data_IF_118880407425
#
_entry.id   IF_118880407425
#
_cell.length_a   1.000
_cell.length_b   1.000
_cell.length_c   1.000
_cell.angle_alpha   90.00
_cell.angle_beta   90.00
_cell.angle_gamma   90.00
#
_symmetry.space_group_name_H-M   'P 1'
#
loop_
_entity.id
_entity.type
_entity.pdbx_description
1 polymer ?
#
# COMPACT_ATOMS: atom_id res chain seq x y z
N UNK A 1 4.83 -16.25 6.90
CA UNK A 1 5.09 -15.14 7.80
C UNK A 1 5.42 -14.37 9.09
N UNK A 2 6.84 -13.47 8.85
CA UNK A 2 7.50 -12.86 9.58
C UNK A 2 7.03 -11.47 10.37
N UNK A 3 6.61 -11.63 12.06
CA UNK A 3 6.64 -10.76 13.17
C UNK A 3 7.42 -10.21 13.41
N UNK A 4 7.56 -8.87 13.09
CA UNK A 4 8.86 -7.96 13.91
C UNK A 4 8.52 -6.76 15.14
N UNK A 5 9.34 -6.96 15.74
CA UNK A 5 9.11 -6.04 16.94
C UNK A 5 10.76 -5.49 17.06
N UNK A 6 10.74 -4.25 18.02
CA UNK A 6 12.39 -3.46 17.60
C UNK A 6 12.45 -2.41 18.73
N UNK A 7 13.41 -2.26 19.28
CA UNK A 7 13.80 -0.86 20.60
C UNK A 7 15.26 -0.78 20.03
N UNK A 8 14.94 1.01 20.32
CA UNK A 8 16.61 1.59 20.41
C UNK A 8 16.89 0.81 21.58
N UNK A 9 18.71 0.71 21.15
CA UNK A 9 19.49 0.11 22.15
C UNK A 9 20.83 1.34 22.14
N UNK A 10 21.31 1.91 21.48
CA UNK A 10 21.87 2.83 21.77
C UNK A 10 21.68 4.27 20.48
N UNK A 11 22.14 5.30 21.11
CA UNK A 11 21.92 6.32 20.52
C UNK A 11 23.29 7.33 20.05
N UNK A 12 24.47 7.12 20.82
CA UNK A 12 25.66 7.47 20.40
C UNK A 12 26.90 6.20 20.48
N UNK A 13 27.66 6.58 19.83
CA UNK A 13 27.91 7.35 18.48
C UNK A 13 26.96 7.06 17.36
N UNK A 14 26.36 5.88 16.95
CA UNK A 14 25.71 5.20 16.41
C UNK A 14 24.38 5.06 16.85
N UNK A 15 23.11 5.42 16.00
CA UNK A 15 21.44 5.26 16.47
C UNK A 15 21.42 3.56 16.17
N UNK A 16 21.33 2.93 17.05
CA UNK A 16 21.85 0.68 17.33
C UNK A 16 20.24 1.15 17.59
N UNK A 17 19.76 -0.16 16.34
CA UNK A 17 18.09 -0.46 16.31
C UNK A 17 18.25 -1.65 16.74
N UNK A 18 18.09 -2.51 17.55
CA UNK A 18 17.48 -4.31 17.53
C UNK A 18 16.64 -4.65 17.51
N UNK A 19 16.18 -4.94 15.87
CA UNK A 19 15.10 -5.56 15.30
C UNK A 19 15.23 -7.42 15.91
N UNK A 20 13.86 -7.77 16.14
CA UNK A 20 13.82 -9.30 17.19
C UNK A 20 12.65 -9.55 15.49
N UNK A 21 12.84 -10.34 14.97
CA UNK A 21 12.06 -11.27 13.70
C UNK A 21 11.59 -12.73 14.43
N UNK A 22 10.32 -13.07 14.33
CA UNK A 22 9.15 -14.33 14.80
C UNK A 22 8.99 -14.58 13.47
N UNK A 23 9.52 -16.03 13.32
CA UNK A 23 8.85 -16.59 12.33
C UNK A 23 7.59 -16.89 12.55
N UNK A 24 6.33 -16.34 12.20
CA UNK A 24 4.53 -17.06 12.75
C UNK A 24 4.36 -17.83 11.51
N UNK A 25 5.06 -18.71 10.54
CA UNK A 25 4.77 -19.43 9.31
C UNK A 25 5.09 -20.55 10.15
N UNK A 26 4.57 -21.75 8.95
CA UNK A 26 4.68 -23.28 9.29
C UNK A 26 6.04 -24.11 9.01
N UNK A 27 6.45 -22.71 8.10
CA UNK A 27 7.49 -23.08 6.75
C UNK A 27 8.72 -22.39 7.29
N UNK A 28 10.03 -22.85 7.71
CA UNK A 28 11.34 -22.40 7.72
C UNK A 28 11.74 -21.49 6.55
N UNK A 29 11.89 -20.06 7.81
CA UNK A 29 12.31 -19.01 6.62
C UNK A 29 14.21 -19.25 6.30
N UNK A 30 14.53 -19.21 5.60
CA UNK A 30 15.93 -19.19 4.78
C UNK A 30 16.97 -18.09 5.60
N UNK A 31 17.76 -17.29 5.37
CA UNK A 31 18.57 -16.44 5.36
C UNK A 31 17.86 -15.24 5.08
N UNK A 32 17.20 -14.55 6.03
CA UNK A 32 16.72 -13.15 5.89
C UNK A 32 17.39 -12.02 5.81
N UNK A 33 17.51 -11.21 4.85
CA UNK A 33 18.11 -9.97 4.41
C UNK A 33 17.23 -9.07 5.22
N UNK A 34 17.39 -8.18 6.40
CA UNK A 34 16.86 -7.01 6.74
C UNK A 34 17.36 -5.32 6.12
N UNK A 35 16.84 -4.95 5.47
CA UNK A 35 16.77 -3.43 5.33
C UNK A 35 16.38 -2.30 6.19
N UNK A 36 16.73 -1.42 6.59
CA UNK A 36 15.88 -0.64 7.34
C UNK A 36 15.97 1.04 7.00
N UNK A 37 14.85 1.87 6.67
CA UNK A 37 15.07 2.75 6.23
C UNK A 37 14.54 4.06 7.43
N UNK A 38 15.30 4.95 8.11
CA UNK A 38 15.25 5.80 9.57
C UNK A 38 15.59 7.38 8.99
N UNK A 39 14.96 7.96 9.49
CA UNK A 39 15.26 9.11 9.00
C UNK A 39 16.15 9.67 7.39
N UNK A 40 15.55 9.07 6.56
CA UNK A 40 16.34 9.09 5.05
C UNK A 40 17.51 7.94 4.98
N UNK A 41 18.26 7.59 6.54
CA UNK A 41 19.40 6.82 6.44
C UNK A 41 18.96 5.35 6.02
N UNK A 42 19.61 4.55 5.70
CA UNK A 42 19.75 3.19 5.49
C UNK A 42 20.57 2.37 6.46
N UNK A 43 19.97 1.44 7.01
CA UNK A 43 20.91 0.16 7.62
C UNK A 43 20.29 -1.15 7.20
N UNK A 44 21.10 -1.63 7.06
CA UNK A 44 21.22 -3.30 6.64
C UNK A 44 22.17 -4.27 7.97
N UNK A 45 20.92 -5.72 7.71
CA UNK A 45 21.86 -6.70 8.78
C UNK A 45 21.11 -7.85 8.43
N UNK A 46 22.12 -8.96 8.05
CA UNK A 46 21.60 -10.42 7.44
C UNK A 46 21.48 -11.41 8.89
N UNK A 47 20.75 -11.64 8.99
CA UNK A 47 20.28 -13.20 9.77
C UNK A 47 20.58 -14.60 8.84
N UNK A 48 21.89 -15.04 8.81
CA UNK A 48 22.74 -15.90 8.06
C UNK A 48 21.98 -17.56 8.21
N UNK A 49 21.26 -17.87 9.64
CA UNK A 49 20.84 -19.33 9.95
C UNK A 49 19.31 -19.28 9.96
N UNK A 50 18.64 -18.21 9.18
CA UNK A 50 17.13 -18.21 8.88
C UNK A 50 16.30 -18.70 10.23
N UNK A 51 15.38 -18.79 9.79
CA UNK A 51 14.28 -19.21 10.92
C UNK A 51 13.75 -20.21 11.17
N UNK A 52 13.78 -21.14 12.10
CA UNK A 52 12.39 -22.44 11.71
C UNK A 52 10.95 -21.80 12.33
N UNK A 53 10.11 -22.38 12.21
CA UNK A 53 8.76 -22.09 12.60
C UNK A 53 9.03 -21.86 14.14
N UNK A 54 7.96 -21.04 14.56
CA UNK A 54 7.79 -20.08 15.97
C UNK A 54 8.93 -19.39 16.70
N UNK A 55 10.19 -19.61 16.19
CA UNK A 55 11.79 -19.28 16.17
C UNK A 55 11.85 -17.95 15.87
N UNK A 56 12.51 -17.20 17.51
CA UNK A 56 12.83 -15.83 16.94
C UNK A 56 14.94 -15.47 16.57
N UNK A 57 14.53 -14.60 16.02
CA UNK A 57 16.01 -14.24 15.72
C UNK A 57 16.02 -12.48 16.19
N UNK A 58 17.45 -12.03 16.24
CA UNK A 58 17.89 -10.96 16.27
C UNK A 58 19.01 -10.56 15.63
N UNK A 59 18.58 -9.25 14.88
CA UNK A 59 19.51 -8.44 14.18
C UNK A 59 19.64 -6.63 14.32
N UNK A 60 21.11 -6.48 14.97
CA UNK A 60 21.22 -5.37 14.58
C UNK A 60 21.39 -4.26 13.41
N UNK A 61 20.27 -2.91 13.59
CA UNK A 61 20.61 -1.70 12.67
C UNK A 61 20.80 -0.76 12.83
N UNK A 62 22.51 -0.23 12.12
CA UNK A 62 22.97 0.61 12.58
C UNK A 62 22.54 1.92 11.64
N UNK A 63 22.58 3.20 12.27
CA UNK A 63 22.24 4.47 11.11
C UNK A 63 23.13 5.14 11.76
N UNK A 64 23.38 6.38 10.37
CA UNK A 64 24.18 7.35 10.87
C UNK A 64 23.73 8.10 11.82
N UNK A 65 24.98 9.20 12.81
CA UNK A 65 25.18 9.42 13.68
C UNK A 65 24.40 11.13 13.77
N UNK A 66 23.33 11.30 13.00
CA UNK A 66 22.67 12.41 12.88
C UNK A 66 21.51 12.73 14.24
N UNK A 67 21.80 13.34 15.03
CA UNK A 67 21.16 13.19 16.35
C UNK A 67 19.83 13.34 15.61
N UNK A 68 18.64 12.48 15.77
CA UNK A 68 17.32 12.61 15.76
C UNK A 68 16.63 13.45 16.95
N UNK A 69 15.72 14.06 16.39
CA UNK A 69 14.63 15.26 17.60
C UNK A 69 14.31 14.00 18.30
N UNK A 70 14.64 13.75 19.93
CA UNK A 70 13.93 13.15 20.83
C UNK A 70 12.11 13.08 20.05
N UNK A 71 11.93 12.05 20.38
CA UNK A 71 10.46 11.62 20.06
C UNK A 71 10.19 10.09 19.25
N UNK A 72 9.00 10.06 18.63
CA UNK A 72 8.17 9.17 18.33
C UNK A 72 8.97 8.86 16.85
N UNK A 73 9.66 7.79 15.88
CA UNK A 73 9.72 8.27 14.96
C UNK A 73 9.43 6.31 14.23
N UNK A 74 9.77 6.43 13.00
CA UNK A 74 9.58 5.21 12.19
C UNK A 74 10.00 4.67 11.40
N UNK A 75 10.40 3.21 11.47
CA UNK A 75 11.19 2.65 10.84
C UNK A 75 10.51 1.97 10.12
N UNK A 76 10.95 2.15 8.82
CA UNK A 76 10.46 1.20 7.55
C UNK A 76 11.52 -0.15 7.54
N UNK A 77 11.06 -1.39 7.37
CA UNK A 77 11.93 -2.50 7.15
C UNK A 77 11.44 -3.39 6.23
N UNK A 78 12.27 -3.58 5.15
CA UNK A 78 12.43 -4.54 4.09
C UNK A 78 12.87 -5.74 4.21
N UNK A 79 12.09 -7.27 4.71
CA UNK A 79 12.70 -8.40 4.78
C UNK A 79 12.69 -9.01 3.63
N UNK A 80 13.59 -9.72 3.41
CA UNK A 80 13.90 -10.57 1.87
C UNK A 80 14.82 -12.00 2.72
N UNK A 81 13.72 -13.01 2.01
CA UNK A 81 14.37 -14.27 2.37
C UNK A 81 13.90 -15.19 1.05
N UNK A 82 15.03 -16.64 0.74
CA UNK A 82 14.03 -17.35 -0.02
C UNK A 82 13.49 -18.22 0.42
N UNK A 83 12.57 -18.89 -0.39
CA UNK A 83 11.48 -19.47 0.15
C UNK A 83 11.52 -20.86 -0.88
N UNK A 84 10.82 -22.04 -0.20
CA UNK A 84 10.74 -23.11 -0.70
C UNK A 84 9.95 -23.01 -2.12
N UNK A 85 10.68 -23.68 -2.82
CA UNK A 85 9.77 -23.65 -4.49
C UNK A 85 11.01 -23.96 -5.42
N UNK A 86 10.40 -24.08 -6.99
CA UNK A 86 11.35 -23.98 -8.18
C UNK A 86 11.91 -23.21 -8.40
N UNK A 87 13.30 -23.12 -8.88
CA UNK A 87 13.80 -22.31 -9.25
C UNK A 87 13.33 -21.15 -10.27
N UNK A 88 13.78 -19.74 -10.70
CA UNK A 88 13.54 -18.98 -11.68
C UNK A 88 14.20 -19.61 -12.74
N UNK A 89 14.08 -19.08 -13.76
CA UNK A 89 14.61 -19.34 -15.31
C UNK A 89 16.21 -19.17 -14.86
N UNK A 90 17.17 -18.50 -14.02
CA UNK A 90 18.31 -18.30 -14.13
C UNK A 90 19.08 -18.95 -13.08
N UNK A 91 17.49 -19.65 -11.96
CA UNK A 91 18.56 -20.74 -11.00
C UNK A 91 18.59 -20.56 -9.59
N UNK A 92 17.55 -19.04 -9.96
CA UNK A 92 18.15 -18.04 -8.26
C UNK A 92 16.44 -19.19 -7.51
N UNK A 93 16.29 -19.57 -6.01
CA UNK A 93 15.24 -19.39 -5.64
C UNK A 93 14.47 -18.31 -5.24
N UNK A 94 12.89 -18.97 -5.40
CA UNK A 94 12.16 -17.66 -5.61
C UNK A 94 12.23 -16.96 -3.86
N UNK A 95 12.21 -15.98 -4.17
CA UNK A 95 12.27 -14.99 -3.00
C UNK A 95 10.89 -14.35 -2.30
N UNK A 96 10.54 -14.28 -0.86
CA UNK A 96 9.75 -13.54 -0.15
C UNK A 96 10.18 -12.41 0.24
N UNK A 97 9.48 -11.00 -0.02
CA UNK A 97 9.65 -9.78 0.80
C UNK A 97 8.69 -9.48 1.26
N UNK A 98 8.76 -8.90 2.75
CA UNK A 98 7.67 -8.20 3.26
C UNK A 98 7.92 -7.24 3.81
N UNK A 99 7.32 -6.18 4.07
CA UNK A 99 7.48 -4.75 4.69
C UNK A 99 6.90 -4.98 5.78
N UNK A 100 7.69 -4.47 6.57
CA UNK A 100 7.25 -4.23 8.35
C UNK A 100 7.58 -2.75 8.53
N UNK A 101 6.77 -2.36 9.78
CA UNK A 101 7.19 -0.44 9.96
C UNK A 101 7.17 -0.89 11.40
N UNK A 102 7.69 -0.12 12.47
CA UNK A 102 8.35 -0.14 13.78
C UNK A 102 8.15 1.08 14.16
N UNK A 103 6.95 1.52 15.42
CA UNK A 103 7.57 2.96 16.02
C UNK A 103 8.83 2.35 16.79
N UNK A 104 9.34 3.80 16.76
CA UNK A 104 10.85 3.78 17.78
C UNK A 104 10.62 4.97 18.62
N UNK A 105 10.50 5.29 20.15
CA UNK A 105 11.04 6.03 20.63
C UNK A 105 12.23 6.52 21.28
N UNK A 106 12.42 7.95 20.80
CA UNK A 106 14.32 8.39 21.25
C UNK A 106 13.83 9.34 22.23
N UNK A 107 13.96 9.14 24.06
CA UNK A 107 13.01 9.70 25.20
C UNK A 107 12.03 9.42 25.00
N UNK A 108 11.46 10.47 25.59
CA UNK A 108 9.68 10.68 25.94
C UNK A 108 8.87 10.97 25.00
N UNK A 109 7.76 9.62 24.56
CA UNK A 109 6.68 9.87 23.76
C UNK A 109 5.78 11.10 23.68
N UNK A 110 6.18 11.88 22.79
CA UNK A 110 5.22 13.34 22.71
C UNK A 110 3.83 13.29 22.14
N UNK A 111 3.22 11.83 22.13
CA UNK A 111 2.07 11.88 21.81
C UNK A 111 1.64 12.10 20.26
N UNK A 112 0.64 11.92 19.56
CA UNK A 112 0.30 12.28 17.95
C UNK A 112 0.23 13.84 18.17
N UNK A 113 0.77 13.82 16.66
CA UNK A 113 0.67 15.66 16.35
C UNK A 113 -0.51 15.59 15.58
N UNK A 114 -0.95 14.71 14.85
CA UNK A 114 -1.91 14.90 14.11
C UNK A 114 -3.16 13.75 13.98
N UNK A 115 -4.31 13.78 13.80
CA UNK A 115 -4.73 12.62 13.52
C UNK A 115 -4.93 12.75 11.61
N UNK A 116 -5.03 11.08 11.39
CA UNK A 116 -5.35 10.77 9.94
C UNK A 116 -6.74 10.46 9.92
N UNK A 117 -7.18 10.58 8.84
CA UNK A 117 -8.11 9.59 7.99
C UNK A 117 -8.40 10.16 7.17
N UNK A 118 -8.28 8.47 5.99
CA UNK A 118 -7.94 8.32 4.59
C UNK A 118 -9.39 7.53 4.01
N UNK A 119 -10.24 8.32 3.50
CA UNK A 119 -11.28 7.87 2.24
C UNK A 119 -11.16 6.36 1.84
N UNK A 120 -11.55 5.43 1.46
CA UNK A 120 -11.33 4.18 0.89
C UNK A 120 -10.76 4.16 -0.72
N UNK A 121 -9.94 4.25 -1.28
CA UNK A 121 -9.90 4.15 -2.68
C UNK A 121 -10.07 3.25 -3.33
N UNK A 122 -11.12 2.99 -4.20
CA UNK A 122 -11.33 1.78 -5.33
C UNK A 122 -10.39 2.23 -6.40
N UNK A 123 -9.55 1.27 -7.22
CA UNK A 123 -8.54 1.33 -8.06
C UNK A 123 -8.71 0.38 -9.04
N UNK A 124 -8.89 1.12 -10.12
CA UNK A 124 -8.80 -0.26 -11.40
C UNK A 124 -6.57 0.15 -12.29
N UNK A 125 -6.29 1.06 -12.23
CA UNK A 125 -5.34 0.92 -13.02
C UNK A 125 -4.28 2.12 -12.08
N UNK A 126 -4.79 3.37 -12.09
CA UNK A 126 -4.52 4.67 -11.07
C UNK A 126 -5.55 5.14 -10.22
N UNK A 127 -5.17 5.54 -9.33
CA UNK A 127 -6.28 6.43 -8.19
C UNK A 127 -5.40 7.60 -7.43
N UNK A 128 -6.34 8.30 -6.65
CA UNK A 128 -6.01 9.56 -5.78
C UNK A 128 -6.35 8.89 -4.34
N UNK A 129 -5.69 8.36 -3.41
CA UNK A 129 -5.80 8.52 -2.30
C UNK A 129 -6.48 9.87 -1.46
N UNK A 130 -7.21 10.04 -1.01
CA UNK A 130 -7.68 11.34 -0.13
C UNK A 130 -7.22 10.94 1.51
N UNK A 131 -6.30 11.86 2.13
CA UNK A 131 -5.79 11.69 2.89
C UNK A 131 -6.45 13.27 3.99
N UNK A 132 -7.30 13.57 4.84
CA UNK A 132 -7.04 14.44 5.38
C UNK A 132 -6.35 14.17 6.89
N UNK A 133 -5.62 15.20 7.05
CA UNK A 133 -4.98 15.33 8.50
C UNK A 133 -5.65 16.70 9.07
N UNK A 134 -5.71 16.49 10.65
CA UNK A 134 -6.22 16.96 11.71
C UNK A 134 -5.36 17.29 12.91
N UNK A 135 -4.89 18.07 13.00
CA UNK A 135 -4.05 19.15 13.87
C UNK A 135 -5.13 18.53 15.65
N UNK A 136 -4.19 18.33 16.08
CA UNK A 136 -4.72 17.32 17.72
C UNK A 136 -3.69 18.97 18.38
N UNK A 137 -3.23 19.08 18.25
CA UNK A 137 -2.84 20.52 19.54
C UNK A 137 -3.09 21.84 18.59
N UNK A 138 -3.18 22.95 19.43
CA UNK A 138 -3.33 24.51 18.91
C UNK A 138 -2.81 25.10 17.58
N UNK A 139 -1.39 24.51 17.39
CA UNK A 139 -0.06 24.73 16.92
C UNK A 139 -0.46 24.33 15.44
N UNK A 140 0.27 25.03 14.23
CA UNK A 140 -0.02 24.34 13.01
C UNK A 140 1.32 23.56 12.71
N UNK A 141 0.80 22.52 12.32
CA UNK A 141 2.45 21.62 11.98
C UNK A 141 2.23 21.12 10.47
N UNK A 142 3.47 21.98 9.92
CA UNK A 142 4.08 20.54 8.64
C UNK A 142 4.68 19.05 9.10
N UNK A 143 4.22 18.84 8.25
CA UNK A 143 4.21 17.12 8.10
C UNK A 143 4.62 16.36 6.80
N UNK A 144 5.43 15.44 7.11
CA UNK A 144 6.05 14.71 5.89
C UNK A 144 4.83 13.47 5.94
N UNK A 145 3.86 13.33 4.82
CA UNK A 145 3.31 12.50 5.05
C UNK A 145 3.66 11.16 4.20
N UNK A 146 3.61 9.96 4.08
CA UNK A 146 3.96 8.56 3.65
C UNK A 146 3.06 7.62 3.57
N UNK A 147 3.03 7.10 2.76
CA UNK A 147 2.01 5.68 2.78
C UNK A 147 2.92 4.26 2.14
N UNK A 148 3.13 3.81 3.09
CA UNK A 148 3.56 2.15 3.15
C UNK A 148 2.72 1.33 2.18
N UNK A 149 2.69 0.69 1.45
CA UNK A 149 1.83 -0.29 0.81
C UNK A 149 2.62 -1.83 0.69
N UNK A 150 1.93 -2.62 0.51
CA UNK A 150 1.96 -4.04 0.83
C UNK A 150 2.46 -4.04 -0.92
N UNK A 151 3.05 -5.51 -0.95
CA UNK A 151 2.98 -5.48 -2.51
C UNK A 151 1.92 -5.54 -3.06
N UNK A 152 1.99 -4.94 -4.78
CA UNK A 152 0.97 -5.25 -5.35
C UNK A 152 0.37 -3.46 -5.83
N UNK A 153 0.99 -2.45 -4.75
CA UNK A 153 0.57 -1.30 -5.14
C UNK A 153 2.12 -0.55 -4.97
N UNK A 154 2.25 0.76 -6.48
CA UNK A 154 3.47 1.31 -6.70
C UNK A 154 2.92 2.76 -5.92
N UNK A 155 4.19 3.96 -4.81
CA UNK A 155 3.54 4.83 -4.50
C UNK A 155 4.36 5.55 -5.33
N UNK A 156 3.66 7.11 -6.05
CA UNK A 156 4.05 7.98 -6.64
C UNK A 156 3.93 9.06 -6.27
N UNK A 157 5.87 9.68 -6.06
CA UNK A 157 5.38 11.00 -5.46
C UNK A 157 5.55 11.33 -3.44
N UNK A 158 6.05 10.06 -3.28
CA UNK A 158 6.03 10.02 -1.76
C UNK A 158 7.70 10.25 -1.68
N UNK A 159 7.75 11.18 0.08
CA UNK A 159 6.81 11.17 0.43
C UNK A 159 6.05 12.90 0.10
N UNK A 160 4.83 13.07 0.59
CA UNK A 160 4.27 14.61 0.39
C UNK A 160 4.12 15.48 1.78
N UNK A 161 4.94 16.71 1.71
CA UNK A 161 4.57 17.64 2.49
C UNK A 161 3.38 18.37 2.77
N UNK A 162 3.08 18.51 3.50
CA UNK A 162 1.52 19.10 4.17
C UNK A 162 1.29 19.52 5.57
N UNK A 163 0.82 21.38 5.21
CA UNK A 163 0.70 21.94 6.39
C UNK A 163 -0.38 21.80 7.02
N UNK A 164 -0.39 21.29 8.40
CA UNK A 164 -2.18 22.09 9.13
C UNK A 164 -2.05 22.54 9.34
N UNK A 165 -2.80 23.78 9.63
CA UNK A 165 -3.44 24.86 10.02
C UNK A 165 -3.49 24.48 11.39
N UNK A 166 -3.34 25.20 12.66
CA UNK A 166 -3.84 25.66 13.86
C UNK A 166 -5.13 25.36 14.14
N UNK A 167 -5.44 24.19 14.80
CA UNK A 167 -6.86 23.59 14.84
C UNK A 167 -7.67 23.06 13.78
N UNK A 168 -7.13 22.76 12.73
CA UNK A 168 -7.88 22.87 11.32
C UNK A 168 -7.04 21.33 10.82
N UNK A 169 -7.68 21.18 9.70
CA UNK A 169 -6.95 20.06 8.65
C UNK A 169 -6.52 20.47 7.54
N UNK A 170 -6.36 19.37 6.94
CA UNK A 170 -5.82 19.68 5.55
C UNK A 170 -5.63 18.50 4.62
N UNK A 171 -6.05 18.46 3.72
CA UNK A 171 -6.23 17.45 2.49
C UNK A 171 -5.00 17.03 1.74
N UNK A 172 -4.52 15.86 1.92
CA UNK A 172 -3.04 15.41 0.95
C UNK A 172 -3.99 14.61 -0.13
N UNK A 173 -3.58 14.67 -1.40
CA UNK A 173 -3.52 13.65 -2.70
C UNK A 173 -2.19 12.81 -2.81
N UNK A 174 -2.59 11.34 -2.62
CA UNK A 174 -1.64 10.48 -2.53
C UNK A 174 -1.84 9.44 -3.93
N UNK A 175 -0.76 9.83 -5.00
CA UNK A 175 -1.55 9.04 -6.03
C UNK A 175 -0.76 7.67 -6.04
N UNK A 176 -1.93 6.61 -6.42
CA UNK A 176 -1.37 5.37 -6.35
C UNK A 176 -2.00 4.65 -7.33
N UNK A 177 -0.81 3.36 -8.44
CA UNK A 177 -0.96 2.75 -9.45
C UNK A 177 -1.01 1.62 -8.37
N UNK A 178 -1.38 0.61 -9.86
CA UNK A 178 -1.47 -0.69 -9.41
C UNK A 178 -0.02 -1.44 -9.99
N UNK A 179 0.65 -2.46 -9.10
CA UNK A 179 1.68 -2.42 -9.54
C UNK A 179 2.17 -4.51 -9.47
N UNK A 180 0.86 -5.47 -10.24
CA UNK A 180 1.06 -6.44 -10.00
C UNK A 180 -0.08 -7.35 -9.23
N UNK A 181 -0.75 -6.57 -8.45
CA UNK A 181 -1.53 -6.61 -7.61
C UNK A 181 -2.98 -7.52 -8.01
N UNK A 182 -3.68 -8.65 -7.52
CA UNK A 182 -4.45 -9.08 -8.14
C UNK A 182 -5.91 -8.24 -8.12
N UNK A 183 -6.65 -8.48 -9.50
CA UNK A 183 -8.03 -7.94 -9.15
C UNK A 183 -8.94 -8.12 -8.44
N UNK A 184 -9.95 -7.29 -8.44
CA UNK A 184 -10.95 -8.12 -6.60
C UNK A 184 -10.25 -8.25 -5.53
N UNK A 185 -9.18 -7.61 -5.23
CA UNK A 185 -8.39 -7.70 -4.15
C UNK A 185 -8.28 -6.65 -3.45
N UNK A 186 -8.40 -6.73 -1.58
CA UNK A 186 -8.42 -5.51 -0.95
C UNK A 186 -6.73 -5.51 -0.39
N UNK A 187 -6.10 -4.21 -1.18
CA UNK A 187 -4.83 -4.23 -0.05
C UNK A 187 -5.11 -3.50 1.48
N UNK A 188 -4.60 -3.41 1.78
CA UNK A 188 -4.19 -3.18 3.42
C UNK A 188 -3.29 -1.74 2.86
N UNK A 189 -2.94 -0.34 3.36
CA UNK A 189 -1.87 0.16 3.69
C UNK A 189 -1.85 1.31 5.16
N UNK A 190 -0.46 1.67 4.91
CA UNK A 190 0.03 1.94 6.36
C UNK A 190 0.07 3.66 6.10
N UNK A 191 -0.60 4.49 6.59
CA UNK A 191 -0.35 6.21 6.38
C UNK A 191 0.26 6.85 7.50
N UNK A 192 1.50 6.90 7.46
CA UNK A 192 2.37 7.76 8.24
C UNK A 192 2.84 8.68 8.04
N UNK A 193 2.52 9.73 8.95
CA UNK A 193 2.46 11.70 9.17
C UNK A 193 3.47 12.09 9.93
N UNK A 194 4.97 12.51 9.90
CA UNK A 194 6.00 12.68 10.45
C UNK A 194 6.02 14.29 10.82
N UNK A 195 6.12 14.97 12.09
CA UNK A 195 6.19 16.42 11.95
C UNK A 195 7.73 17.06 11.47
N UNK A 196 7.75 18.02 10.63
CA UNK A 196 8.94 18.21 10.12
C UNK A 196 9.75 19.35 11.06
N UNK A 197 8.39 19.98 11.49
CA UNK A 197 9.48 21.01 13.00
C UNK A 197 8.84 21.36 13.98
N UNK A 198 9.55 21.86 15.45
CA UNK A 198 9.25 21.97 16.31
C UNK A 198 10.54 20.86 17.19
N UNK A 199 10.84 20.98 18.36
CA UNK A 199 11.64 20.26 19.39
C UNK A 199 11.65 19.10 19.73
N UNK A 200 10.38 17.88 18.91
CA UNK A 200 10.24 17.17 19.57
C UNK A 200 9.56 15.99 18.05
N UNK A 201 9.89 15.27 17.70
CA UNK A 201 9.57 14.50 16.37
C UNK A 201 8.24 13.82 16.89
N UNK A 202 7.03 13.39 16.17
CA UNK A 202 6.00 12.87 16.59
C UNK A 202 5.71 12.25 15.35
N UNK A 203 5.32 10.97 15.16
CA UNK A 203 4.60 10.57 14.62
C UNK A 203 3.58 9.80 14.57
N UNK A 204 1.96 9.85 13.75
CA UNK A 204 1.25 9.85 13.51
C UNK A 204 0.83 8.64 12.09
N UNK A 205 -0.07 7.62 12.37
CA UNK A 205 0.32 6.37 12.06
C UNK A 205 -1.96 5.71 11.87
N UNK A 206 -1.96 6.14 10.74
CA UNK A 206 -3.28 5.38 10.15
C UNK A 206 -3.39 4.16 9.28
N UNK A 207 -4.14 2.76 9.68
CA UNK A 207 -4.28 1.93 8.55
C UNK A 207 -5.37 2.53 7.25
N UNK A 208 -5.04 2.38 6.13
CA UNK A 208 -5.71 2.60 5.30
C UNK A 208 -6.19 1.53 4.20
N UNK A 209 -7.43 1.42 3.46
CA UNK A 209 -7.54 0.50 2.47
C UNK A 209 -7.40 0.83 0.96
N UNK A 210 -6.93 0.54 -0.13
CA UNK A 210 -7.24 0.10 -1.22
C UNK A 210 -8.32 -1.15 -1.73
N UNK A 211 -9.21 -0.89 -2.28
CA UNK A 211 -9.72 -2.48 -3.49
C UNK A 211 -9.69 -1.71 -4.83
N UNK A 212 -8.88 -3.02 -5.56
CA UNK A 212 -8.49 -3.15 -6.12
C UNK A 212 -10.36 -3.56 -7.48
N UNK A 213 -10.14 -3.21 -8.50
CA UNK A 213 -11.95 -3.10 -9.06
C UNK A 213 -11.22 -4.90 -9.55
N UNK A 214 -12.56 -5.79 -9.63
CA UNK A 214 -13.01 -6.29 -10.57
C UNK A 214 -12.55 -5.82 -11.91
N UNK A 215 -12.02 -7.55 -13.06
CA UNK A 215 -12.39 -7.38 -14.06
C UNK A 215 -13.84 -6.99 -14.24
N UNK A 216 -13.95 -5.56 -15.19
CA UNK A 216 -15.60 -5.38 -15.44
C UNK A 216 -15.88 -7.05 -16.33
N UNK A 217 -17.02 -6.96 -15.97
CA UNK A 217 -17.82 -7.94 -16.24
C UNK A 217 -17.86 -8.40 -17.90
N UNK A 218 -17.63 -9.27 -18.62
CA UNK A 218 -17.54 -9.00 -19.94
C UNK A 218 -18.51 -8.92 -21.01
N UNK A 219 -20.05 -8.20 -19.92
CA UNK A 219 -21.14 -7.84 -20.78
C UNK A 219 -20.76 -6.25 -21.14
N UNK A 220 -19.80 -5.34 -20.86
CA UNK A 220 -19.59 -4.32 -21.61
C UNK A 220 -19.16 -4.50 -22.73
N UNK A 221 -18.24 -5.41 -23.44
CA UNK A 221 -17.37 -5.58 -23.76
C UNK A 221 -18.52 -6.51 -25.56
N UNK A 222 -19.57 -7.02 -24.80
CA UNK A 222 -20.90 -7.70 -25.62
C UNK A 222 -22.05 -6.67 -25.89
N UNK A 223 -22.17 -5.06 -24.99
CA UNK A 223 -23.20 -4.37 -25.45
C UNK A 223 -23.21 -4.05 -26.82
N UNK A 224 -21.75 -3.35 -27.31
CA UNK A 224 -21.93 -2.96 -28.92
C UNK A 224 -22.59 -4.10 -29.80
N UNK A 225 -21.75 -5.39 -29.32
CA UNK A 225 -22.68 -6.37 -30.69
C UNK A 225 -24.09 -6.95 -30.25
N UNK A 226 -24.42 -6.70 -28.93
CA UNK A 226 -25.62 -7.26 -28.93
C UNK A 226 -26.45 -5.89 -29.07
N UNK A 227 -26.35 -4.74 -29.12
CA UNK A 227 -26.86 -3.45 -29.96
C UNK A 227 -26.86 -3.51 -31.22
N UNK A 228 -26.09 -4.06 -31.78
CA UNK A 228 -26.28 -4.29 -33.32
C UNK A 228 -27.05 -5.11 -33.87
N UNK A 229 -26.99 -6.48 -32.74
CA UNK A 229 -27.56 -7.90 -33.30
C UNK A 229 -29.50 -7.60 -33.42
N UNK A 230 -29.25 -7.08 -32.08
CA UNK A 230 -30.80 -6.09 -32.05
C UNK A 230 -31.19 -5.09 -32.85
N UNK A 231 -30.74 -4.29 -33.39
CA UNK A 231 -31.39 -3.44 -34.34
C UNK A 231 -31.09 -4.13 -35.82
N UNK A 232 -30.23 -5.10 -35.97
CA UNK A 232 -30.56 -6.03 -37.09
C UNK A 232 -31.64 -6.76 -37.22
N UNK A 233 -32.33 -7.42 -36.00
CA UNK A 233 -33.44 -8.03 -35.76
C UNK A 233 -34.25 -6.96 -35.99
N UNK A 234 -34.44 -6.17 -35.95
CA UNK A 234 -35.54 -5.09 -35.58
C UNK A 234 -35.94 -4.95 -37.40
N UNK A 235 -34.53 -4.61 -37.53
CA UNK A 235 -35.14 -4.09 -39.06
C UNK A 235 -35.60 -5.43 -40.22
N UNK A 236 -35.19 -6.98 -39.77
CA UNK A 236 -36.06 -7.77 -40.52
C UNK A 236 -36.81 -8.11 -40.37
N UNK A 237 -37.36 -7.70 -38.78
CA UNK A 237 -38.40 -7.81 -38.45
C UNK A 237 -39.67 -7.06 -39.26
N UNK A 238 -39.41 -5.64 -39.43
CA UNK A 238 -40.17 -4.60 -40.07
C UNK A 238 -40.11 -4.97 -41.26
N UNK A 239 -38.63 -4.95 -41.87
CA UNK A 239 -38.73 -5.33 -43.42
C UNK A 239 -39.85 -6.52 -43.79
N UNK A 240 -39.81 -7.98 -42.69
CA UNK A 240 -40.66 -8.67 -42.55
C UNK A 240 -42.41 -8.40 -42.82
N UNK A 241 -42.97 -7.85 -41.63
CA UNK A 241 -43.62 -6.78 -41.81
C UNK A 241 -44.31 -6.45 -43.29
N UNK A 242 -43.75 -5.05 -43.50
CA UNK A 242 -43.96 -4.41 -44.62
C UNK A 242 -44.31 -5.71 -46.13
N UNK A 243 -43.15 -6.74 -46.74
CA UNK A 243 -43.37 -7.66 -46.99
C UNK A 243 -44.84 -8.26 -46.95
N UNK A 244 -45.01 -8.88 -46.00
CA UNK A 244 -46.43 -9.28 -45.39
C UNK A 244 -47.32 -8.11 -45.57
N UNK A 245 -47.31 -7.26 -45.68
CA UNK A 245 -48.39 -5.85 -45.63
C UNK A 245 -48.86 -6.00 -47.29
N UNK A 246 -47.46 -5.76 -47.70
CA UNK A 246 -47.63 -5.78 -49.49
C UNK A 246 -48.57 -6.69 -50.16
N UNK A 247 -48.16 -8.10 -49.74
CA UNK A 247 -48.53 -9.23 -50.49
C UNK A 247 -50.14 -9.36 -49.70
N UNK A 248 -50.84 -9.08 -48.86
CA UNK A 248 -51.99 -8.98 -48.62
C UNK A 248 -53.00 -7.96 -49.20
N UNK A 249 -51.98 -6.83 -49.31
CA UNK A 249 -52.48 -5.89 -50.42
C UNK A 249 -52.76 -6.22 -52.20
N UNK A 250 -51.33 -7.07 -52.40
CA UNK A 250 -52.08 -7.73 -54.06
C UNK A 250 -52.69 -8.66 -54.01
N UNK A 251 -53.81 -9.20 -52.94
CA UNK A 251 -54.68 -10.26 -52.98
C UNK A 251 -56.26 -9.57 -53.57
N UNK A 252 -56.50 -9.74 -54.95
CA UNK A 252 -57.37 -9.47 -55.52
C UNK A 252 -59.05 -9.83 -54.63
N UNK A 253 -60.33 -9.45 -54.71
CA UNK A 253 -61.07 -10.31 -53.82
C UNK A 253 -61.63 -10.83 -55.19
N UNK A 254 -61.99 -11.97 -55.50
CA UNK A 254 -62.74 -12.94 -56.18
C UNK A 254 -63.99 -12.65 -55.77
#
# INVERSE_FOLDING_TARGET
MLDVSGRVVATAPRLEVRVTLTNRGDVRAGPIDVRGELFGERGEARLAGGLAPAAEGLVMLDFAPTPPRPGLHALTLLLEHPVEGPPDGAGNPPMSSQRAFLLLALGSDPGEAVRIDAEPLSLDVRGILLVRLESRDGQGQRVSLRALTARGLRPEGDPIEVVVPPRGHATARIPRSRAGAPRGSRQALLLVAETLDGPLARTSVAAASVELLSDPARLPRLRVPLLVAGLALLVLALGYEVRVRRRARQTPAA
#
